data_IF_702594131103
#
_entry.id   IF_702594131103
#
_cell.length_a   1.000
_cell.length_b   1.000
_cell.length_c   1.000
_cell.angle_alpha   90.00
_cell.angle_beta   90.00
_cell.angle_gamma   90.00
#
_symmetry.space_group_name_H-M   'P 1'
#
loop_
_entity.id
_entity.type
_entity.pdbx_description
1 polymer ?
#
# COMPACT_ATOMS: atom_id res chain seq x y z
N UNK A 1 62.38 -23.39 17.46
CA UNK A 1 61.90 -21.87 17.06
C UNK A 1 60.91 -22.21 15.90
N UNK A 2 59.84 -21.77 16.43
CA UNK A 2 58.24 -22.20 15.53
C UNK A 2 57.85 -21.07 15.45
N UNK A 3 57.77 -20.53 14.02
CA UNK A 3 56.97 -18.96 13.89
C UNK A 3 55.41 -19.92 13.40
N UNK A 4 55.18 -19.93 14.48
CA UNK A 4 53.09 -20.09 14.07
C UNK A 4 52.65 -18.61 13.73
N UNK A 5 52.62 -18.86 11.81
CA UNK A 5 51.89 -18.09 11.21
C UNK A 5 50.15 -17.95 11.84
N UNK A 6 49.77 -17.07 11.60
CA UNK A 6 48.01 -16.80 12.13
C UNK A 6 47.36 -16.37 11.14
N UNK A 7 46.89 -16.85 10.21
CA UNK A 7 46.02 -16.57 9.17
C UNK A 7 44.71 -15.98 9.42
N UNK A 8 44.60 -14.86 9.96
CA UNK A 8 43.06 -14.21 10.52
C UNK A 8 42.68 -14.04 8.57
N UNK A 9 41.77 -15.14 8.61
CA UNK A 9 40.45 -14.89 7.63
C UNK A 9 39.53 -13.87 8.13
N UNK A 10 39.19 -12.23 7.36
CA UNK A 10 38.43 -11.17 7.89
C UNK A 10 37.38 -11.78 6.61
N UNK A 11 36.27 -12.08 7.20
CA UNK A 11 34.91 -12.03 6.65
C UNK A 11 34.65 -10.76 6.07
N UNK A 12 34.47 -10.56 4.91
CA UNK A 12 33.91 -9.20 4.81
C UNK A 12 32.24 -9.89 4.49
N UNK A 13 31.61 -9.65 5.84
CA UNK A 13 29.97 -9.48 5.77
C UNK A 13 29.68 -8.57 4.56
N UNK A 14 28.96 -8.41 3.47
CA UNK A 14 28.33 -7.78 2.60
C UNK A 14 27.02 -7.78 3.12
N UNK A 15 27.15 -6.99 4.05
CA UNK A 15 25.67 -6.38 4.47
C UNK A 15 24.46 -5.54 3.04
N UNK A 16 23.79 -6.39 2.31
CA UNK A 16 23.22 -6.04 1.50
C UNK A 16 21.82 -4.70 1.83
N UNK A 17 22.80 -3.37 1.65
CA UNK A 17 21.27 -2.70 1.76
C UNK A 17 20.41 -2.95 1.25
N UNK A 18 19.43 -3.67 1.46
CA UNK A 18 17.93 -3.09 0.72
C UNK A 18 17.75 -2.44 1.30
N UNK A 19 17.35 -1.12 -0.45
CA UNK A 19 17.13 0.27 -0.01
C UNK A 19 15.62 0.67 0.14
N UNK A 20 14.81 -0.11 1.54
CA UNK A 20 13.04 0.41 2.06
C UNK A 20 13.47 1.81 1.58
N UNK A 21 12.19 1.88 0.46
CA UNK A 21 12.01 3.51 0.52
C UNK A 21 10.94 3.36 1.69
N UNK A 22 10.10 4.52 1.96
CA UNK A 22 9.35 4.62 3.13
C UNK A 22 9.13 6.38 2.77
N UNK A 23 7.61 6.58 3.00
CA UNK A 23 6.84 7.72 2.97
C UNK A 23 5.74 8.24 3.57
N UNK A 24 5.38 8.95 3.80
CA UNK A 24 4.18 9.82 4.66
C UNK A 24 3.08 10.19 3.41
N UNK A 25 1.47 10.05 3.53
CA UNK A 25 0.86 10.70 3.01
C UNK A 25 -0.34 11.66 4.13
N UNK A 26 -1.07 12.11 3.50
CA UNK A 26 -2.44 13.12 3.80
C UNK A 26 -3.69 12.97 3.42
N UNK A 27 -4.57 12.76 4.23
CA UNK A 27 -6.00 12.65 3.72
C UNK A 27 -7.29 13.06 4.65
N UNK A 28 -7.81 13.06 4.22
CA UNK A 28 -9.59 13.69 4.86
C UNK A 28 -11.00 13.57 4.85
N UNK A 29 -11.65 12.55 5.80
CA UNK A 29 -12.81 12.05 5.75
C UNK A 29 -13.69 13.14 4.83
N UNK A 30 -14.11 12.94 3.82
CA UNK A 30 -15.47 13.25 3.17
C UNK A 30 -16.68 13.78 4.30
N UNK A 31 -16.65 14.68 4.15
CA UNK A 31 -18.03 15.63 4.87
C UNK A 31 -17.71 15.83 5.68
N UNK A 32 -16.60 15.42 6.71
CA UNK A 32 -15.98 15.93 7.87
C UNK A 32 -14.96 16.46 8.17
N UNK A 33 -13.90 16.66 6.73
CA UNK A 33 -12.35 17.04 7.31
C UNK A 33 -11.46 16.71 8.35
N UNK A 34 -11.87 15.57 8.96
CA UNK A 34 -11.23 15.07 9.96
C UNK A 34 -9.55 14.50 9.28
N UNK A 35 -8.55 14.84 9.85
CA UNK A 35 -7.66 14.10 9.03
C UNK A 35 -7.10 12.82 9.20
N UNK A 36 -6.48 12.50 8.69
CA UNK A 36 -6.11 10.94 8.43
C UNK A 36 -4.46 10.83 7.76
N UNK A 37 -3.71 10.61 8.64
CA UNK A 37 -2.52 10.59 8.35
C UNK A 37 -1.93 8.77 7.80
N UNK A 38 -1.12 8.61 6.63
CA UNK A 38 -0.67 7.62 6.03
C UNK A 38 0.71 8.04 6.47
N UNK A 39 0.96 6.29 6.31
CA UNK A 39 2.53 6.01 6.40
C UNK A 39 2.59 5.05 5.76
N UNK A 40 3.54 4.74 4.96
CA UNK A 40 4.03 3.22 3.81
C UNK A 40 5.42 3.17 3.63
N UNK A 41 5.56 2.04 4.00
CA UNK A 41 6.72 1.08 3.51
C UNK A 41 7.14 0.61 2.29
N UNK A 42 7.85 0.61 1.29
CA UNK A 42 8.05 -0.38 0.30
C UNK A 42 8.96 -1.64 0.36
N UNK A 43 8.62 -2.73 0.29
CA UNK A 43 9.10 -4.03 0.69
C UNK A 43 10.27 -4.04 -0.93
N UNK A 44 9.63 -3.92 -1.87
CA UNK A 44 9.79 -3.99 -3.53
C UNK A 44 9.28 -2.48 -3.98
N UNK A 45 9.74 -2.29 -5.52
CA UNK A 45 9.15 -1.29 -6.21
C UNK A 45 7.41 -1.24 -6.41
N UNK A 46 6.78 -2.23 -5.87
CA UNK A 46 5.38 -2.42 -6.45
C UNK A 46 4.41 -2.88 -4.76
N UNK A 47 5.40 -3.32 -3.91
CA UNK A 47 4.44 -3.37 -3.20
C UNK A 47 5.05 -2.80 -1.53
N UNK A 48 4.27 -3.29 -0.37
CA UNK A 48 4.95 -2.84 0.66
C UNK A 48 3.36 -2.47 1.78
N UNK A 49 4.06 -2.27 3.31
CA UNK A 49 2.96 -2.33 4.17
C UNK A 49 2.36 -0.79 4.34
N UNK A 50 1.14 -0.55 4.75
CA UNK A 50 1.03 1.02 4.72
C UNK A 50 -0.25 1.16 6.03
N UNK A 51 -0.20 2.05 7.05
CA UNK A 51 -0.95 2.31 8.31
C UNK A 51 -1.37 3.72 7.67
N UNK A 52 -2.88 4.09 8.30
CA UNK A 52 -3.66 4.75 8.19
C UNK A 52 -3.87 4.94 9.42
N UNK A 53 -3.46 6.52 10.18
CA UNK A 53 -4.19 7.03 11.49
C UNK A 53 -5.02 7.86 11.20
N UNK A 54 -6.21 7.83 12.09
CA UNK A 54 -7.12 9.01 12.11
C UNK A 54 -6.55 9.87 13.53
N UNK A 55 -7.24 10.77 13.44
CA UNK A 55 -7.37 11.90 14.83
C UNK A 55 -7.66 11.22 16.12
N UNK A 56 -9.00 10.77 15.74
CA UNK A 56 -9.21 9.73 16.80
C UNK A 56 -8.39 8.67 17.41
N UNK A 57 -7.39 8.63 16.89
CA UNK A 57 -6.21 7.72 17.36
C UNK A 57 -6.40 6.09 16.64
N UNK A 58 -7.54 5.44 16.12
CA UNK A 58 -8.03 4.40 15.55
C UNK A 58 -6.72 4.26 14.52
N UNK A 59 -6.53 3.15 13.97
CA UNK A 59 -5.11 3.00 13.34
C UNK A 59 -5.89 1.23 12.30
N UNK A 60 -5.20 1.69 11.11
CA UNK A 60 -5.29 0.60 10.32
C UNK A 60 -4.26 0.47 9.50
N UNK A 61 -3.90 -0.67 9.50
CA UNK A 61 -2.66 -1.47 8.93
C UNK A 61 -3.09 -2.68 8.03
N UNK A 62 -1.93 -2.75 6.79
CA UNK A 62 -2.28 -3.55 6.02
C UNK A 62 -0.84 -3.64 4.63
N UNK A 63 -0.82 -4.02 3.69
CA UNK A 63 -0.53 -4.13 2.59
C UNK A 63 -1.04 -3.11 1.87
N UNK A 64 -0.47 -2.56 0.87
CA UNK A 64 -0.43 -2.40 -0.68
C UNK A 64 0.26 -3.03 -1.84
N UNK A 65 -0.35 -2.85 -2.76
CA UNK A 65 0.08 -3.47 -3.94
C UNK A 65 -0.01 -2.23 -5.40
N UNK A 66 0.40 -2.54 -6.12
CA UNK A 66 0.82 -1.37 -7.28
C UNK A 66 0.65 -2.27 -8.26
N UNK A 67 -0.44 -2.38 -9.50
CA UNK A 67 -1.27 -3.29 -10.54
C UNK A 67 0.09 -2.63 -11.18
N UNK A 68 0.56 -3.82 -12.04
CA UNK A 68 1.30 -4.00 -13.38
C UNK A 68 0.63 -4.83 -14.49
N UNK A 69 1.38 -4.68 -15.51
CA UNK A 69 0.96 -5.79 -16.45
C UNK A 69 1.67 -7.04 -16.07
N UNK A 70 2.25 -6.95 -15.03
CA UNK A 70 2.36 -8.61 -14.43
C UNK A 70 2.08 -9.19 -13.56
N UNK A 71 0.88 -8.42 -12.56
CA UNK A 71 0.15 -8.68 -11.43
C UNK A 71 -0.78 -9.74 -12.39
N UNK A 72 -0.86 -11.08 -11.31
CA UNK A 72 -1.28 -11.85 -11.18
C UNK A 72 -2.76 -11.45 -10.28
N UNK A 73 -3.70 -12.02 -10.80
CA UNK A 73 -5.37 -12.17 -10.03
C UNK A 73 -5.19 -12.54 -8.43
N UNK A 74 -4.54 -13.67 -8.32
CA UNK A 74 -3.74 -14.20 -7.53
C UNK A 74 -3.45 -13.50 -6.20
N UNK A 75 -2.33 -12.12 -6.67
CA UNK A 75 -2.13 -11.71 -5.83
C UNK A 75 -3.20 -10.25 -5.03
N UNK A 76 -4.09 -10.25 -5.97
CA UNK A 76 -5.57 -9.41 -5.48
C UNK A 76 -6.42 -10.02 -4.68
N UNK A 77 -6.47 -11.30 -4.70
CA UNK A 77 -7.43 -11.73 -3.90
C UNK A 77 -7.12 -11.79 -1.96
N UNK A 78 -5.95 -11.69 -1.44
CA UNK A 78 -5.91 -11.55 -0.44
C UNK A 78 -6.36 -9.43 -0.44
N UNK A 79 -6.27 -9.31 -1.33
CA UNK A 79 -6.55 -7.85 -0.42
C UNK A 79 -8.35 -7.21 -1.03
N UNK A 80 -8.92 -8.34 -0.98
CA UNK A 80 -10.59 -8.05 -1.30
C UNK A 80 -10.99 -9.15 -0.10
N UNK A 81 -10.08 -9.81 0.82
CA UNK A 81 -10.64 -10.50 2.32
C UNK A 81 -10.77 -9.42 2.97
N UNK A 82 -11.91 -10.61 3.83
CA UNK A 82 -13.13 -9.49 4.64
C UNK A 82 -14.26 -8.57 4.02
N UNK A 83 -14.01 -8.22 2.80
CA UNK A 83 -15.20 -7.59 2.37
C UNK A 83 -16.69 -8.09 2.03
N UNK A 84 -17.44 -8.73 2.82
CA UNK A 84 -18.92 -9.15 2.33
C UNK A 84 -19.60 -8.16 1.94
N UNK A 85 -20.16 -8.45 1.12
CA UNK A 85 -21.06 -8.38 -0.20
C UNK A 85 -20.99 -6.38 -1.40
N UNK A 86 -20.47 -6.50 -2.23
CA UNK A 86 -20.22 -5.00 -2.81
C UNK A 86 -20.48 -4.21 -2.58
N UNK A 87 -20.33 -3.47 -1.67
CA UNK A 87 -21.35 -1.79 -1.32
C UNK A 87 -21.44 -1.07 -2.85
N UNK A 88 -22.90 -0.80 -2.82
CA UNK A 88 -23.63 -0.64 -3.68
C UNK A 88 -22.90 0.99 -4.49
N UNK A 89 -21.74 1.82 -3.46
CA UNK A 89 -21.15 3.04 -4.57
C UNK A 89 -20.74 2.52 -5.94
N UNK A 90 -21.13 3.30 -6.58
CA UNK A 90 -21.23 3.10 -7.83
C UNK A 90 -20.01 2.96 -8.81
N UNK A 91 -18.83 3.63 -8.09
CA UNK A 91 -17.42 3.77 -8.58
C UNK A 91 -16.56 2.57 -7.84
N UNK A 92 -17.19 2.10 -7.13
CA UNK A 92 -16.23 0.81 -6.31
C UNK A 92 -17.03 -0.35 -6.81
N UNK A 93 -17.87 -0.20 -7.51
CA UNK A 93 -18.77 -1.63 -8.45
C UNK A 93 -17.32 -2.16 -9.32
N UNK A 94 -17.00 -1.01 -9.89
CA UNK A 94 -16.11 -1.40 -10.96
C UNK A 94 -14.76 -2.21 -10.27
N UNK A 95 -14.37 -2.01 -9.71
CA UNK A 95 -13.23 -2.64 -8.50
C UNK A 95 -13.36 -3.77 -8.16
N UNK A 96 -15.27 -5.05 -7.61
CA UNK A 96 -15.53 -5.66 -7.07
C UNK A 96 -16.15 -6.81 -8.37
N UNK A 97 -16.30 -5.77 -9.23
CA UNK A 97 -17.04 -7.02 -10.15
C UNK A 97 -16.38 -8.26 -11.33
N UNK A 98 -15.43 -7.72 -11.40
CA UNK A 98 -14.71 -9.23 -11.80
C UNK A 98 -12.95 -8.88 -11.84
N UNK A 99 -12.14 -9.33 -10.67
CA UNK A 99 -10.66 -9.55 -10.78
C UNK A 99 -10.12 -9.93 -11.80
N UNK A 100 -10.77 -10.00 -12.74
CA UNK A 100 -10.31 -10.87 -13.92
C UNK A 100 -9.27 -10.07 -15.05
N UNK A 101 -8.62 -10.18 -15.91
CA UNK A 101 -7.75 -10.36 -17.00
C UNK A 101 -8.13 -8.90 -17.39
N UNK A 102 -8.94 -8.03 -17.42
CA UNK A 102 -9.44 -6.87 -17.79
C UNK A 102 -8.63 -6.01 -16.71
N UNK A 103 -8.61 -6.24 -15.45
CA UNK A 103 -8.58 -5.25 -14.62
C UNK A 103 -6.84 -4.59 -14.80
N UNK A 104 -5.95 -6.25 -14.74
CA UNK A 104 -4.49 -5.93 -14.95
C UNK A 104 -4.06 -5.60 -15.57
N UNK A 105 -4.87 -5.48 -17.31
CA UNK A 105 -4.73 -4.70 -18.30
C UNK A 105 -4.80 -3.42 -18.51
N UNK A 106 -5.53 -2.78 -18.18
CA UNK A 106 -6.19 -1.42 -17.38
C UNK A 106 -5.68 -0.41 -16.81
N UNK A 107 -4.77 -1.23 -15.28
CA UNK A 107 -4.31 -0.13 -14.81
C UNK A 107 -2.96 -0.08 -14.40
N UNK A 108 -2.10 0.17 -14.98
CA UNK A 108 -0.28 0.05 -14.83
C UNK A 108 -0.82 1.87 -14.27
N UNK A 109 -0.14 1.73 -12.74
CA UNK A 109 0.49 2.90 -11.80
C UNK A 109 -0.62 3.34 -11.46
N UNK A 110 -1.85 2.17 -10.78
CA UNK A 110 -2.91 2.33 -9.75
C UNK A 110 -2.12 1.78 -8.71
N UNK A 111 -2.71 1.63 -7.38
CA UNK A 111 -2.44 0.95 -6.09
C UNK A 111 -3.27 0.59 -5.33
N UNK A 112 -3.75 -0.54 -4.99
CA UNK A 112 -4.21 -1.05 -4.31
C UNK A 112 -3.82 -1.30 -2.66
N UNK A 113 -4.77 -0.81 -1.85
CA UNK A 113 -4.36 -1.45 -0.55
C UNK A 113 -5.85 -2.03 0.15
N UNK A 114 -5.63 -2.70 1.35
CA UNK A 114 -6.20 -3.40 1.85
C UNK A 114 -5.71 -3.32 3.51
N UNK A 115 -6.53 -2.70 4.26
CA UNK A 115 -5.88 -2.11 5.88
C UNK A 115 -7.00 -2.96 6.57
N UNK A 116 -6.82 -3.24 7.53
CA UNK A 116 -7.30 -3.47 8.69
C UNK A 116 -7.24 -2.91 10.04
N UNK A 117 -8.05 -2.69 11.00
CA UNK A 117 -8.29 -2.28 12.48
C UNK A 117 -8.49 -3.12 13.20
N UNK A 118 -7.55 -3.03 14.68
CA UNK A 118 -8.08 -4.28 16.00
C UNK A 118 -9.25 -4.74 15.93
N UNK A 119 -10.41 -3.64 15.82
CA UNK A 119 -11.92 -3.86 15.76
C UNK A 119 -12.55 -4.94 14.84
N UNK A 120 -11.90 -5.35 13.84
CA UNK A 120 -12.16 -5.83 12.67
C UNK A 120 -12.52 -4.65 11.74
N UNK A 121 -13.00 -3.65 11.63
CA UNK A 121 -13.02 -2.75 10.56
C UNK A 121 -11.71 -2.86 9.42
N UNK A 122 -12.34 -3.01 8.16
CA UNK A 122 -11.55 -2.71 6.71
C UNK A 122 -11.33 -1.57 6.60
N UNK A 123 -10.41 -0.83 5.15
CA UNK A 123 -10.14 -0.39 4.92
C UNK A 123 -9.47 -0.38 3.39
N UNK A 124 -10.29 -0.28 2.29
CA UNK A 124 -9.67 -0.19 1.65
C UNK A 124 -9.32 1.08 0.39
N UNK A 125 -8.72 0.46 -0.07
CA UNK A 125 -7.35 1.94 -0.64
C UNK A 125 -7.24 1.85 -2.34
N UNK A 126 -7.61 3.01 -3.13
CA UNK A 126 -7.04 3.02 -4.36
C UNK A 126 -6.33 4.24 -4.77
N UNK A 127 -4.88 4.35 -5.17
CA UNK A 127 -4.30 5.12 -5.74
C UNK A 127 -3.76 5.45 -6.97
N UNK A 128 -3.74 6.23 -7.32
CA UNK A 128 -3.21 6.75 -8.48
C UNK A 128 -2.06 7.50 -8.67
N UNK A 129 -0.73 6.88 -9.02
CA UNK A 129 0.53 7.57 -9.26
C UNK A 129 1.08 8.29 -10.15
N UNK A 130 1.78 9.65 -9.71
CA UNK A 130 2.17 10.58 -10.50
C UNK A 130 3.23 10.00 -11.04
N UNK A 131 4.17 9.26 -11.08
CA UNK A 131 5.45 7.95 -11.69
C UNK A 131 5.09 6.88 -10.99
N UNK A 132 4.70 6.41 -11.82
CA UNK A 132 4.70 5.01 -11.75
C UNK A 132 5.93 4.22 -11.04
N UNK A 133 6.97 4.31 -12.21
CA UNK A 133 8.01 3.63 -11.91
C UNK A 133 8.80 3.69 -10.81
N UNK A 134 8.29 4.60 -9.79
CA UNK A 134 8.96 4.99 -8.66
C UNK A 134 8.07 4.22 -7.48
N UNK A 135 6.62 3.47 -7.92
CA UNK A 135 6.18 3.45 -6.66
C UNK A 135 5.80 4.14 -6.25
N UNK A 136 5.00 4.04 -4.83
CA UNK A 136 4.65 5.20 -3.85
C UNK A 136 5.38 6.53 -3.86
N UNK A 137 6.84 6.25 -3.73
CA UNK A 137 7.97 6.73 -3.60
C UNK A 137 7.45 8.48 -5.09
N UNK A 138 6.70 7.55 -5.91
CA UNK A 138 6.52 8.66 -7.24
C UNK A 138 5.46 9.96 -6.84
N UNK A 139 4.52 9.63 -5.73
CA UNK A 139 3.59 10.22 -5.39
C UNK A 139 2.07 10.18 -5.81
N UNK A 140 1.02 10.66 -5.44
CA UNK A 140 0.00 10.18 -6.47
C UNK A 140 -1.05 10.59 -5.41
N UNK A 141 -2.54 10.59 -5.65
CA UNK A 141 -3.45 10.37 -4.86
C UNK A 141 -4.96 9.52 -5.09
N UNK A 142 -5.55 9.52 -4.48
CA UNK A 142 -6.69 8.45 -3.99
C UNK A 142 -7.35 8.85 -3.11
N UNK A 143 -8.46 7.31 -3.13
CA UNK A 143 -9.28 7.56 -2.14
C UNK A 143 -9.29 6.02 -1.37
N UNK A 144 -9.75 6.34 0.24
CA UNK A 144 -10.33 4.91 0.65
C UNK A 144 -11.38 4.99 1.12
N UNK A 145 -12.17 3.37 1.05
CA UNK A 145 -13.50 3.23 1.77
C UNK A 145 -13.34 2.71 3.22
N UNK A 146 -14.25 2.99 3.78
CA UNK A 146 -14.83 1.92 5.24
C UNK A 146 -15.39 1.17 5.21
N UNK A 147 -15.43 -0.33 5.56
CA UNK A 147 -16.21 -1.30 5.69
C UNK A 147 -17.67 -1.09 6.44
N UNK A 148 -17.49 -0.20 7.34
CA UNK A 148 -18.54 -0.03 8.39
C UNK A 148 -19.09 1.36 8.19
N UNK A 149 -18.78 2.32 7.75
CA UNK A 149 -19.48 3.40 6.82
C UNK A 149 -18.90 3.88 5.71
N UNK A 150 -20.25 4.00 5.11
CA UNK A 150 -19.71 4.44 3.26
C UNK A 150 -19.01 5.68 3.45
N UNK A 151 -18.31 6.03 4.30
CA UNK A 151 -17.40 7.12 4.41
C UNK A 151 -16.25 7.33 2.98
N UNK A 152 -15.97 7.95 2.72
CA UNK A 152 -14.65 7.87 1.76
C UNK A 152 -13.41 8.89 2.72
N UNK A 153 -12.35 8.40 2.10
CA UNK A 153 -10.98 9.59 2.63
C UNK A 153 -10.41 9.74 1.45
N UNK A 154 -9.95 10.72 1.27
CA UNK A 154 -9.57 10.99 0.12
C UNK A 154 -7.82 11.37 0.59
N UNK A 155 -6.92 10.70 0.00
CA UNK A 155 -5.70 11.33 0.29
C UNK A 155 -4.68 11.15 -0.68
N UNK A 156 -3.85 11.86 -0.78
CA UNK A 156 -2.52 12.24 -1.15
C UNK A 156 -1.51 11.77 -0.57
N UNK A 157 -0.40 11.36 -1.35
CA UNK A 157 0.87 11.43 -1.28
C UNK A 157 2.14 12.22 -1.97
N UNK A 158 2.89 13.05 -1.36
CA UNK A 158 4.15 13.96 -2.06
C UNK A 158 5.01 12.60 -2.76
N UNK A 159 5.74 13.44 -3.72
CA UNK A 159 7.03 13.12 -4.34
C UNK A 159 7.87 12.95 -3.27
N UNK A 160 8.63 11.26 -3.77
CA UNK A 160 9.75 11.42 -2.32
C UNK A 160 11.17 12.47 -3.45
N UNK A 161 11.92 13.11 -3.15
CA UNK A 161 13.06 13.23 -3.31
C UNK A 161 14.03 12.79 -3.34
#
# INVERSE_FOLDING_TARGET
>A
MNKSAIIALATLALAGCETQTAGTGSGNVRGTQKPVAFTWQSDDSNSGDMTATFSSGRVFTGSYFQITHETRVDHLDPLWDGWGHPHRSGDWRYWDADPGNDFVRKYSGHVVANLHAENGEHMRCRFNLISPQRGMAGGGEGRCQLSESEREINAEFPRQS
#
